data_IF_896313505786
#
_entry.id   IF_896313505786
#
_cell.length_a   1.000
_cell.length_b   1.000
_cell.length_c   1.000
_cell.angle_alpha   90.00
_cell.angle_beta   90.00
_cell.angle_gamma   90.00
#
_symmetry.space_group_name_H-M   'P 1'
#
loop_
_entity.id
_entity.type
_entity.pdbx_description
1 polymer ?
#
# COMPACT_ATOMS: atom_id res chain seq x y z
N UNK A 1 -12.28 -24.86 15.37
CA UNK A 1 -11.99 -23.67 16.06
C UNK A 1 -10.96 -22.59 15.50
N UNK A 2 -9.60 -23.25 14.71
CA UNK A 2 -8.50 -22.56 14.39
C UNK A 2 -8.92 -22.27 12.38
N UNK A 3 -9.43 -22.28 11.84
CA UNK A 3 -9.63 -21.96 10.96
C UNK A 3 -10.54 -20.66 10.86
N UNK A 4 -11.36 -20.53 12.06
CA UNK A 4 -12.33 -19.37 12.19
C UNK A 4 -11.18 -18.04 12.86
N UNK A 5 -10.28 -18.25 13.59
CA UNK A 5 -9.50 -17.57 14.29
C UNK A 5 -8.56 -16.56 12.88
N UNK A 6 -7.99 -17.68 12.36
CA UNK A 6 -7.61 -16.84 10.52
C UNK A 6 -8.42 -16.22 10.10
N UNK A 7 -9.81 -16.36 9.96
CA UNK A 7 -10.38 -15.59 9.48
C UNK A 7 -11.12 -14.20 10.04
N UNK A 8 -11.21 -14.26 11.33
CA UNK A 8 -11.05 -13.30 12.04
C UNK A 8 -10.39 -12.25 11.82
N UNK A 9 -8.84 -12.69 12.27
CA UNK A 9 -7.84 -12.00 12.12
C UNK A 9 -7.60 -11.61 10.89
N UNK A 10 -7.45 -12.05 10.24
CA UNK A 10 -7.32 -11.48 8.25
C UNK A 10 -8.45 -10.60 8.32
N UNK A 11 -10.05 -10.92 8.39
CA UNK A 11 -10.71 -9.78 8.39
C UNK A 11 -10.17 -8.12 9.10
N UNK A 12 -9.66 -8.52 10.69
CA UNK A 12 -9.34 -7.12 11.56
C UNK A 12 -8.60 -6.63 10.57
N UNK A 13 -7.38 -7.23 10.16
CA UNK A 13 -5.84 -6.37 9.43
C UNK A 13 -6.50 -6.08 7.95
N UNK A 14 -7.59 -6.84 7.45
CA UNK A 14 -7.95 -6.57 6.38
C UNK A 14 -8.50 -5.06 6.21
N UNK A 15 -9.65 -5.15 6.96
CA UNK A 15 -10.40 -3.68 8.15
C UNK A 15 -9.48 -2.63 8.15
N UNK A 16 -8.26 -2.86 9.03
CA UNK A 16 -7.27 -2.11 9.74
C UNK A 16 -6.35 -0.96 8.42
N UNK A 17 -6.12 -2.19 7.26
CA UNK A 17 -5.60 -1.77 6.07
C UNK A 17 -6.40 -0.42 5.61
N UNK A 18 -7.96 -1.37 4.85
CA UNK A 18 -8.82 -0.13 4.31
C UNK A 18 -8.91 1.00 5.02
N UNK A 19 -9.19 0.89 6.33
CA UNK A 19 -8.93 2.42 6.94
C UNK A 19 -7.65 3.08 6.72
N UNK A 20 -6.77 2.42 6.92
CA UNK A 20 -5.42 3.81 6.06
C UNK A 20 -5.12 3.71 5.00
N UNK A 21 -5.63 2.82 4.13
CA UNK A 21 -5.96 3.59 3.05
C UNK A 21 -7.14 4.71 2.87
N UNK A 22 -7.89 4.71 3.30
CA UNK A 22 -8.97 5.12 3.65
C UNK A 22 -8.57 7.27 3.85
N UNK A 23 -7.48 7.24 4.47
CA UNK A 23 -6.70 8.10 5.33
C UNK A 23 -5.59 8.86 4.01
N UNK A 24 -5.92 8.41 2.86
CA UNK A 24 -5.42 9.35 1.95
C UNK A 24 -6.03 10.07 1.60
N UNK A 25 -5.16 11.17 0.67
CA UNK A 25 -5.85 11.87 -0.03
C UNK A 25 -6.43 11.33 -1.42
N UNK A 26 -7.42 11.59 -1.92
CA UNK A 26 -7.95 11.62 -3.47
C UNK A 26 -7.19 10.97 -4.37
N UNK A 27 -5.92 11.72 -4.91
CA UNK A 27 -4.64 11.86 -5.82
C UNK A 27 -3.91 10.78 -5.10
N UNK A 28 -3.74 10.57 -3.63
CA UNK A 28 -2.74 9.36 -3.34
C UNK A 28 -3.75 8.21 -3.42
N UNK A 29 -4.82 7.80 -2.77
CA UNK A 29 -5.80 6.82 -2.76
C UNK A 29 -6.30 6.15 -4.12
N UNK A 30 -6.35 7.34 -5.18
CA UNK A 30 -6.23 6.67 -6.76
C UNK A 30 -5.25 6.04 -7.08
N UNK A 31 -3.78 6.83 -6.83
CA UNK A 31 -2.42 6.33 -7.76
C UNK A 31 -2.20 4.66 -6.88
N UNK A 32 -2.22 4.30 -5.30
CA UNK A 32 -2.33 3.31 -4.88
C UNK A 32 -3.36 2.38 -5.51
N UNK A 33 -4.37 2.70 -5.59
CA UNK A 33 -5.70 1.33 -5.85
C UNK A 33 -5.49 1.04 -7.50
N UNK A 34 -4.86 1.96 -8.48
CA UNK A 34 -4.57 1.32 -9.21
C UNK A 34 -3.18 1.22 -9.68
N UNK A 35 -2.34 1.50 -8.84
CA UNK A 35 -0.74 0.62 -8.97
C UNK A 35 -0.72 -0.84 -8.40
N UNK A 36 -1.56 -1.25 -7.22
CA UNK A 36 -1.63 -2.08 -6.27
C UNK A 36 -2.36 -3.23 -6.38
N UNK A 37 -3.77 -2.37 -7.03
CA UNK A 37 -4.82 -3.57 -7.28
C UNK A 37 -5.13 -3.75 -8.83
N UNK A 38 -4.69 -2.61 -9.42
CA UNK A 38 -4.91 -2.66 -10.69
C UNK A 38 -3.40 -2.97 -11.69
N UNK A 39 -2.40 -3.59 -11.09
CA UNK A 39 -1.71 -3.81 -11.61
C UNK A 39 -1.07 -2.78 -12.40
N UNK A 40 -1.28 -1.69 -12.82
CA UNK A 40 -0.76 -0.70 -13.39
C UNK A 40 0.67 0.14 -13.47
N UNK A 41 1.23 0.47 -14.22
CA UNK A 41 2.59 1.08 -14.36
C UNK A 41 2.38 2.81 -13.39
N UNK A 42 3.66 3.15 -13.59
CA UNK A 42 3.29 4.74 -12.74
C UNK A 42 2.59 5.26 -14.50
N UNK A 43 3.77 4.91 -15.21
CA UNK A 43 3.10 6.02 -16.59
C UNK A 43 1.51 5.35 -17.57
N UNK A 44 0.81 4.15 -17.05
CA UNK A 44 -0.44 3.89 -17.25
C UNK A 44 -1.27 4.88 -16.23
N UNK A 45 -0.73 4.72 -14.73
CA UNK A 45 -1.30 5.46 -13.77
C UNK A 45 -1.55 6.88 -14.24
N UNK A 46 -0.50 7.83 -14.53
CA UNK A 46 -0.32 8.95 -15.30
C UNK A 46 -1.63 9.15 -16.50
N UNK A 47 -1.23 8.34 -17.43
CA UNK A 47 -2.21 8.61 -18.35
C UNK A 47 -3.82 8.24 -18.16
N UNK A 48 -4.27 7.43 -17.13
CA UNK A 48 -5.22 7.07 -16.67
C UNK A 48 -6.04 8.79 -15.85
N UNK A 49 -5.12 8.93 -15.12
CA UNK A 49 -5.28 9.97 -14.33
C UNK A 49 -5.40 11.51 -14.72
N UNK A 50 -5.06 11.75 -15.95
CA UNK A 50 -4.83 12.78 -17.03
C UNK A 50 -3.56 13.74 -16.32
N UNK A 51 -2.49 13.14 -15.50
CA UNK A 51 -1.51 13.95 -14.68
C UNK A 51 -0.09 13.46 -15.11
N UNK A 52 0.90 14.43 -15.04
CA UNK A 52 2.53 14.18 -14.93
C UNK A 52 2.52 12.60 -14.24
N UNK A 53 4.01 12.04 -15.49
CA UNK A 53 4.22 10.54 -14.31
C UNK A 53 5.10 11.22 -13.22
N UNK A 54 5.63 12.61 -13.63
CA UNK A 54 6.60 12.55 -12.17
C UNK A 54 5.34 12.86 -11.04
N UNK A 55 4.42 13.62 -11.27
CA UNK A 55 3.31 13.53 -10.16
C UNK A 55 2.91 12.36 -9.71
N UNK A 56 2.45 11.39 -10.38
CA UNK A 56 1.76 10.13 -10.40
C UNK A 56 2.77 9.63 -9.52
N UNK A 57 4.29 9.43 -9.86
CA UNK A 57 5.15 9.06 -8.38
C UNK A 57 5.49 9.69 -7.48
N UNK A 58 5.26 10.99 -7.55
CA UNK A 58 5.40 11.59 -6.29
C UNK A 58 3.86 11.26 -5.56
N UNK A 59 2.82 11.10 -6.00
CA UNK A 59 1.62 10.48 -5.13
C UNK A 59 1.84 9.09 -4.36
N UNK A 60 2.42 8.26 -5.49
CA UNK A 60 2.72 6.74 -4.82
C UNK A 60 3.77 6.84 -3.46
N UNK A 61 4.93 8.06 -3.70
CA UNK A 61 6.10 8.18 -2.98
C UNK A 61 5.20 8.47 -1.82
N UNK A 62 4.78 9.67 -1.69
CA UNK A 62 3.43 10.10 -0.40
C UNK A 62 2.99 9.40 0.12
N UNK A 63 1.86 8.45 -0.88
CA UNK A 63 0.92 7.81 -0.19
C UNK A 63 1.84 6.21 1.03
N UNK A 64 2.65 5.91 -0.40
CA UNK A 64 3.24 4.56 0.85
C UNK A 64 4.04 5.25 2.22
N UNK A 65 4.38 6.41 2.45
CA UNK A 65 5.02 7.17 3.29
C UNK A 65 4.00 7.34 4.51
N UNK A 66 2.98 7.77 4.04
CA UNK A 66 1.24 7.88 4.67
C UNK A 66 0.99 6.40 5.25
N UNK A 67 0.85 5.25 4.64
CA UNK A 67 0.40 4.40 4.67
C UNK A 67 1.52 3.62 5.86
N UNK A 68 2.52 3.58 5.22
CA UNK A 68 3.74 3.25 6.36
C UNK A 68 3.40 3.70 7.98
N UNK A 69 2.82 5.39 8.01
CA UNK A 69 3.22 5.71 9.16
C UNK A 69 1.85 5.68 10.16
N UNK A 70 0.78 5.05 9.12
CA UNK A 70 -0.38 4.59 9.76
C UNK A 70 -0.77 2.91 10.27
N UNK A 71 0.56 2.40 9.29
CA UNK A 71 -0.01 0.93 9.77
C UNK A 71 1.49 0.45 10.48
N UNK A 72 2.45 1.40 11.29
CA UNK A 72 3.62 0.79 11.99
C UNK A 72 2.86 0.07 13.20
N UNK A 73 2.07 0.38 13.61
CA UNK A 73 1.61 -0.68 14.81
C UNK A 73 1.01 -1.57 14.61
N UNK A 74 0.77 -1.99 12.90
CA UNK A 74 0.01 -3.27 13.13
C UNK A 74 0.74 -4.38 11.89
N UNK A 75 1.87 -4.26 11.92
CA UNK A 75 3.31 -4.57 11.26
C UNK A 75 4.38 -4.59 12.18
N UNK A 76 4.97 -6.17 13.27
CA UNK A 76 5.58 -5.45 14.25
C UNK A 76 7.22 -5.57 14.04
N UNK A 77 7.04 -6.38 12.50
CA UNK A 77 8.59 -6.63 12.23
C UNK A 77 8.62 -6.39 10.91
N UNK A 78 8.93 -5.06 10.25
CA UNK A 78 9.51 -4.83 8.57
C UNK A 78 10.82 -5.03 8.53
N UNK A 79 12.04 -5.50 9.45
CA UNK A 79 13.04 -5.65 9.55
C UNK A 79 13.60 -6.73 8.89
N UNK A 80 12.91 -7.69 9.54
CA UNK A 80 13.13 -9.18 9.16
C UNK A 80 12.77 -9.14 7.43
N UNK A 81 11.99 -8.36 6.89
CA UNK A 81 11.91 -8.90 5.40
C UNK A 81 13.30 -8.21 4.45
N UNK A 82 13.75 -7.07 4.91
CA UNK A 82 14.56 -6.66 4.35
C UNK A 82 15.99 -7.16 4.53
N UNK A 83 16.39 -7.67 5.14
CA UNK A 83 17.65 -9.05 4.63
C UNK A 83 17.23 -10.03 3.85
N UNK A 84 16.35 -10.34 3.60
CA UNK A 84 15.80 -11.20 2.12
C UNK A 84 15.96 -10.36 1.10
N UNK A 85 16.05 -8.78 0.32
CA UNK A 85 16.44 -8.59 -0.36
C UNK A 85 18.52 -7.97 -0.90
N UNK A 86 19.31 -8.89 0.63
CA UNK A 86 20.78 -8.03 0.47
C UNK A 86 21.03 -9.74 0.03
N UNK A 87 20.47 -10.58 0.02
CA UNK A 87 21.31 -12.03 0.05
C UNK A 87 21.31 -12.53 -1.64
N UNK A 88 20.36 -11.52 -2.48
CA UNK A 88 19.98 -11.60 -3.83
C UNK A 88 21.08 -10.49 -4.15
N UNK A 89 22.34 -10.94 -4.68
CA UNK A 89 23.32 -10.27 -5.68
C UNK A 89 24.43 -10.93 -5.87
#
# INVERSE_FOLDING_TARGET
VERVAESEEARRLKDQIWSAVDELSGPQKAAVMLFYREGMSCDAIARTLGIPMATAKSHLHRARGRLRDLLSGLVKDWSSFRSLRETAS
#
